data_IF_270980908883
#
_entry.id   IF_270980908883
#
_cell.length_a   1.000
_cell.length_b   1.000
_cell.length_c   1.000
_cell.angle_alpha   90.00
_cell.angle_beta   90.00
_cell.angle_gamma   90.00
#
_symmetry.space_group_name_H-M   'P 1'
#
loop_
_entity.id
_entity.type
_entity.pdbx_description
1 polymer ?
#
# COMPACT_ATOMS: atom_id res chain seq x y z
N UNK A 1 19.59 18.18 -8.25
CA UNK A 1 21.00 17.89 -8.83
C UNK A 1 20.72 17.23 -9.78
N UNK A 2 21.43 16.86 -10.68
CA UNK A 2 20.83 15.78 -12.04
C UNK A 2 20.91 14.17 -11.91
N UNK A 3 19.78 13.79 -12.38
CA UNK A 3 19.81 12.29 -12.07
C UNK A 3 19.80 11.83 -13.55
N UNK A 4 21.23 11.82 -13.57
CA UNK A 4 21.43 11.11 -15.72
C UNK A 4 22.78 10.93 -15.59
N UNK A 5 23.78 9.68 -14.98
CA UNK A 5 24.77 9.61 -15.75
C UNK A 5 24.34 8.29 -16.37
N UNK A 6 24.98 8.84 -17.88
CA UNK A 6 24.38 8.26 -19.11
C UNK A 6 25.06 6.82 -18.67
N UNK A 7 25.56 5.95 -17.79
CA UNK A 7 26.09 4.42 -17.64
C UNK A 7 25.45 4.11 -17.06
N UNK A 8 24.21 4.57 -16.26
CA UNK A 8 23.22 3.91 -15.01
C UNK A 8 22.32 3.07 -15.93
N UNK A 9 21.98 3.87 -17.05
CA UNK A 9 20.72 3.03 -17.61
C UNK A 9 21.39 1.62 -18.28
N UNK A 10 22.53 1.85 -18.75
CA UNK A 10 23.23 0.42 -19.27
C UNK A 10 23.31 -0.88 -18.34
N UNK A 11 23.82 -0.34 -17.13
CA UNK A 11 23.85 -0.89 -15.68
C UNK A 11 22.44 -1.42 -15.51
N UNK A 12 21.59 -0.59 -15.33
CA UNK A 12 19.99 -1.10 -14.68
C UNK A 12 19.54 -2.14 -15.94
N UNK A 13 19.58 -1.96 -17.34
CA UNK A 13 19.29 -2.84 -18.78
C UNK A 13 20.26 -4.20 -18.45
N UNK A 14 21.22 -3.97 -17.89
CA UNK A 14 22.19 -5.48 -18.24
C UNK A 14 21.78 -6.25 -16.68
N UNK A 15 21.71 -5.23 -15.88
CA UNK A 15 20.85 -6.13 -14.01
C UNK A 15 19.40 -7.10 -14.64
N UNK A 16 18.65 -6.15 -15.01
CA UNK A 16 17.16 -6.30 -15.24
C UNK A 16 17.52 -7.70 -16.18
N UNK A 17 18.43 -7.44 -17.28
CA UNK A 17 18.80 -9.29 -17.86
C UNK A 17 18.68 -10.16 -17.47
N UNK A 18 20.09 -10.13 -16.62
CA UNK A 18 20.61 -10.84 -15.80
C UNK A 18 19.68 -11.36 -14.97
N UNK A 19 18.43 -10.91 -13.81
CA UNK A 19 17.67 -11.53 -13.37
C UNK A 19 16.40 -11.66 -14.39
N UNK A 20 15.86 -11.29 -16.05
CA UNK A 20 15.25 -12.56 -16.32
C UNK A 20 15.97 -13.89 -16.80
N UNK A 21 17.33 -14.02 -16.91
CA UNK A 21 17.68 -15.50 -17.31
C UNK A 21 17.69 -15.93 -15.91
N UNK A 22 17.92 -15.26 -14.88
CA UNK A 22 17.95 -16.25 -13.42
C UNK A 22 16.35 -16.72 -13.15
N UNK A 23 15.42 -15.52 -13.50
CA UNK A 23 14.16 -16.09 -13.05
C UNK A 23 13.30 -17.33 -14.39
N UNK A 24 13.83 -17.53 -15.54
CA UNK A 24 14.07 -18.22 -16.12
C UNK A 24 14.38 -19.74 -16.24
N UNK A 25 15.67 -19.64 -15.67
CA UNK A 25 15.94 -21.11 -15.01
C UNK A 25 15.23 -21.59 -13.94
N UNK A 26 15.24 -20.59 -12.55
CA UNK A 26 14.85 -21.19 -11.62
C UNK A 26 12.92 -21.32 -12.31
N UNK A 27 12.39 -20.59 -13.04
CA UNK A 27 10.80 -21.03 -12.96
C UNK A 27 10.65 -22.94 -13.70
N UNK A 28 12.04 -23.43 -14.68
CA UNK A 28 12.18 -24.47 -14.92
C UNK A 28 11.81 -25.33 -14.26
N UNK A 29 13.01 -25.11 -13.04
CA UNK A 29 13.00 -26.23 -12.00
C UNK A 29 11.61 -25.89 -10.85
N UNK A 30 10.86 -25.00 -10.74
CA UNK A 30 9.70 -24.78 -9.75
C UNK A 30 8.52 -25.36 -10.89
N UNK A 31 8.64 -25.71 -11.74
CA UNK A 31 7.46 -26.15 -13.18
C UNK A 31 7.90 -27.97 -12.35
N UNK A 32 8.67 -28.51 -12.34
CA UNK A 32 9.11 -29.74 -11.81
C UNK A 32 8.72 -29.98 -10.71
N UNK A 33 9.49 -29.21 -9.68
CA UNK A 33 8.82 -29.36 -8.38
C UNK A 33 7.11 -29.65 -8.02
N UNK A 34 6.75 -28.61 -8.50
CA UNK A 34 5.23 -28.31 -8.61
C UNK A 34 4.30 -29.62 -9.14
N UNK A 35 4.75 -29.57 -10.83
CA UNK A 35 4.53 -31.18 -10.81
C UNK A 35 4.52 -32.30 -9.90
N UNK A 36 5.82 -32.25 -9.51
CA UNK A 36 5.63 -33.59 -8.63
C UNK A 36 5.29 -33.43 -7.14
N UNK A 37 4.93 -32.25 -7.03
CA UNK A 37 4.06 -32.14 -5.72
C UNK A 37 2.58 -32.32 -6.17
N UNK A 38 2.54 -32.06 -7.02
CA UNK A 38 0.61 -32.14 -7.63
C UNK A 38 0.49 -33.73 -7.82
N UNK A 39 1.44 -34.56 -7.96
CA UNK A 39 1.28 -35.96 -8.63
C UNK A 39 1.32 -36.41 -6.55
N UNK A 40 2.15 -35.89 -5.78
CA UNK A 40 2.06 -36.86 -4.52
C UNK A 40 1.27 -36.17 -2.91
N UNK A 41 0.88 -34.74 -3.31
CA UNK A 41 -0.84 -33.66 -2.65
C UNK A 41 -1.67 -33.42 -3.73
N UNK A 42 -3.01 -34.21 -4.15
CA UNK A 42 -3.96 -33.94 -5.09
C UNK A 42 -4.84 -33.06 -4.63
N UNK A 43 -5.45 -33.21 -3.41
CA UNK A 43 -6.18 -33.18 -2.79
C UNK A 43 -5.58 -31.67 -1.60
N UNK A 44 -4.26 -31.55 -1.72
CA UNK A 44 -3.63 -30.22 -1.02
C UNK A 44 -4.39 -28.95 -1.89
N UNK A 45 -4.76 -27.56 -1.34
CA UNK A 45 -4.67 -26.09 -1.61
C UNK A 45 -3.11 -26.02 -1.35
N UNK A 46 -1.99 -25.68 -2.34
CA UNK A 46 -0.69 -25.21 -1.99
C UNK A 46 -0.26 -24.68 -3.37
N UNK A 47 0.64 -23.49 -3.56
CA UNK A 47 0.53 -23.11 -4.74
C UNK A 47 2.36 -22.72 -3.93
N UNK A 48 3.15 -23.13 -5.05
CA UNK A 48 4.77 -22.69 -5.43
C UNK A 48 4.71 -21.07 -5.75
N UNK A 49 4.96 -20.01 -5.12
CA UNK A 49 4.91 -18.76 -5.67
C UNK A 49 6.53 -18.83 -6.51
N UNK A 50 6.72 -18.15 -7.17
CA UNK A 50 7.60 -17.84 -8.43
C UNK A 50 8.54 -16.68 -7.26
N UNK A 51 9.88 -16.96 -7.12
CA UNK A 51 10.97 -16.27 -6.36
C UNK A 51 11.15 -14.89 -7.49
N UNK A 52 10.66 -14.04 -7.20
CA UNK A 52 10.69 -12.48 -7.76
C UNK A 52 11.94 -11.89 -7.25
N UNK A 53 13.41 -12.23 -7.75
CA UNK A 53 14.43 -11.49 -6.56
C UNK A 53 14.14 -9.68 -6.14
N UNK A 54 13.23 -9.40 -7.25
CA UNK A 54 13.26 -7.83 -7.48
C UNK A 54 11.84 -8.09 -7.99
N UNK A 55 11.04 -7.50 -7.13
CA UNK A 55 9.63 -6.81 -7.11
C UNK A 55 9.79 -5.36 -8.30
N UNK A 56 9.72 -5.65 -9.38
CA UNK A 56 9.87 -4.40 -10.50
C UNK A 56 8.62 -4.27 -10.78
N UNK A 57 8.36 -2.86 -10.10
CA UNK A 57 7.15 -2.17 -10.61
C UNK A 57 6.83 -1.34 -12.34
N UNK A 58 6.80 -0.93 -12.98
CA UNK A 58 6.80 -0.31 -13.79
C UNK A 58 6.69 1.28 -13.34
N UNK A 59 7.39 2.25 -13.86
CA UNK A 59 7.24 3.92 -13.66
C UNK A 59 5.65 4.35 -13.51
N UNK A 60 5.26 4.08 -14.56
CA UNK A 60 3.56 4.36 -14.89
C UNK A 60 2.12 4.04 -13.79
N UNK A 61 3.23 2.64 -13.70
CA UNK A 61 1.84 1.63 -12.29
C UNK A 61 2.29 2.46 -11.04
N UNK A 62 3.43 2.77 -10.70
CA UNK A 62 4.00 3.15 -9.50
C UNK A 62 3.50 4.55 -9.18
N UNK A 63 3.49 5.43 -10.17
CA UNK A 63 3.23 7.15 -10.40
C UNK A 63 0.86 6.77 -9.94
N UNK A 64 0.18 5.43 -10.07
CA UNK A 64 -0.90 5.55 -10.31
C UNK A 64 -1.10 4.71 -8.67
N UNK A 65 -0.46 4.68 -8.07
CA UNK A 65 -0.23 3.62 -6.90
C UNK A 65 -0.42 5.10 -6.00
N UNK A 66 -1.24 4.39 -4.80
CA UNK A 66 -1.71 5.09 -3.18
C UNK A 66 -0.03 4.95 -2.42
N UNK A 67 -0.32 5.95 -1.89
CA UNK A 67 1.19 5.99 -0.74
C UNK A 67 1.09 4.60 0.60
N UNK A 68 0.03 4.32 0.34
CA UNK A 68 0.34 2.79 1.68
C UNK A 68 0.42 1.64 0.51
N UNK A 69 -0.04 2.01 -0.86
CA UNK A 69 0.63 0.51 -1.46
C UNK A 69 2.12 0.39 -1.99
N UNK A 70 2.60 1.98 -2.07
CA UNK A 70 3.80 2.33 -1.97
C UNK A 70 4.37 1.80 -0.82
N UNK A 71 3.83 1.97 0.12
CA UNK A 71 4.70 1.50 1.36
C UNK A 71 4.60 -0.10 1.74
N UNK A 72 3.64 -0.38 1.52
CA UNK A 72 3.27 -1.90 1.51
C UNK A 72 4.14 -2.55 1.17
N UNK A 73 4.46 -1.94 -0.50
CA UNK A 73 5.34 -2.97 -1.43
C UNK A 73 7.21 -2.60 -1.21
N UNK A 74 7.42 -1.11 -0.07
CA UNK A 74 8.62 -0.88 0.23
C UNK A 74 8.69 -2.02 1.52
N UNK A 75 7.70 -2.40 2.02
CA UNK A 75 7.95 -3.06 3.24
C UNK A 75 8.23 -2.37 4.52
N UNK A 76 7.47 -1.05 3.94
CA UNK A 76 7.37 0.28 5.66
C UNK A 76 6.27 0.41 6.03
N UNK A 77 6.41 0.46 7.47
CA UNK A 77 5.16 0.77 8.21
C UNK A 77 3.77 1.03 7.54
N UNK A 78 2.70 0.83 7.84
CA UNK A 78 1.36 1.54 7.87
C UNK A 78 1.78 3.56 7.53
N UNK A 79 1.13 4.01 7.27
CA UNK A 79 0.92 5.41 7.35
C UNK A 79 0.02 5.31 8.58
N UNK A 80 1.39 5.67 9.75
CA UNK A 80 0.22 6.08 11.20
C UNK A 80 -0.88 7.20 11.03
N UNK A 81 -2.45 7.20 10.49
CA UNK A 81 -3.29 8.47 10.58
C UNK A 81 -3.58 8.65 12.24
N UNK A 82 -2.96 9.81 12.50
CA UNK A 82 -3.13 10.34 13.56
C UNK A 82 -4.63 10.44 13.68
N UNK A 83 -5.29 10.50 12.44
CA UNK A 83 -6.72 10.44 12.04
C UNK A 83 -7.21 9.06 12.33
N UNK A 84 -8.61 8.98 13.18
CA UNK A 84 -9.21 7.65 13.17
C UNK A 84 -10.19 7.58 11.71
N UNK A 85 -10.12 6.19 11.53
CA UNK A 85 -10.66 5.98 10.18
C UNK A 85 -12.04 6.67 9.84
N UNK A 86 -12.82 7.10 10.88
CA UNK A 86 -13.93 7.64 10.87
C UNK A 86 -14.38 8.84 10.34
N UNK A 87 -13.38 9.70 10.64
CA UNK A 87 -12.94 10.85 10.43
C UNK A 87 -12.32 11.26 8.86
N UNK A 88 -11.33 10.30 8.88
CA UNK A 88 -10.96 10.00 7.30
C UNK A 88 -12.16 9.34 6.13
N UNK A 89 -13.05 8.80 6.68
CA UNK A 89 -14.50 8.97 5.73
C UNK A 89 -15.42 10.08 5.66
N UNK A 90 -15.43 10.93 6.64
CA UNK A 90 -16.19 11.90 6.61
C UNK A 90 -15.37 13.09 6.28
N UNK A 91 -14.08 13.41 6.07
CA UNK A 91 -13.37 14.19 5.23
C UNK A 91 -13.56 13.71 3.30
N UNK A 92 -13.49 12.39 3.26
CA UNK A 92 -13.44 11.67 2.40
C UNK A 92 -15.00 12.53 1.37
N UNK A 93 -15.74 12.26 2.23
CA UNK A 93 -17.26 12.77 1.90
C UNK A 93 -17.65 14.42 1.93
N UNK A 94 -16.75 15.19 2.67
CA UNK A 94 -16.74 16.65 2.67
C UNK A 94 -16.23 16.75 1.29
N UNK A 95 -14.86 15.55 0.58
CA UNK A 95 -14.27 16.21 -0.51
C UNK A 95 -14.62 16.05 -1.85
N UNK A 96 -15.73 14.94 -1.62
CA UNK A 96 -16.77 14.66 -2.68
C UNK A 96 -17.96 16.03 -2.76
N UNK A 97 -18.21 16.55 -1.95
CA UNK A 97 -19.11 17.39 -1.85
C UNK A 97 -18.72 19.17 -2.65
N UNK A 98 -19.92 19.50 -3.58
CA UNK A 98 -19.34 21.01 -4.16
C UNK A 98 -19.06 21.83 -2.80
N UNK A 99 -17.65 22.70 -3.45
CA UNK A 99 -16.79 23.58 -2.28
C UNK A 99 -18.03 24.92 -1.73
N UNK A 100 -19.12 25.25 -1.98
CA UNK A 100 -19.71 25.60 -1.24
C UNK A 100 -20.90 24.99 -0.50
N UNK A 101 -21.48 23.74 -0.84
CA UNK A 101 -21.62 22.59 0.23
C UNK A 101 -20.91 22.53 1.55
N UNK A 102 -19.82 22.05 0.75
CA UNK A 102 -18.72 22.01 1.62
C UNK A 102 -18.27 23.02 2.98
N UNK A 103 -18.45 24.20 2.91
CA UNK A 103 -18.34 25.75 3.38
C UNK A 103 -19.65 25.62 4.06
N UNK A 104 -20.87 25.49 4.03
CA UNK A 104 -22.04 25.64 4.85
C UNK A 104 -22.07 24.33 5.54
N UNK A 105 -21.39 22.82 5.24
CA UNK A 105 -21.41 22.01 6.30
C UNK A 105 -20.30 22.49 7.45
N UNK A 106 -19.28 22.80 7.16
CA UNK A 106 -18.08 23.20 8.02
C UNK A 106 -18.84 24.95 8.82
N UNK A 107 -19.21 25.59 8.21
CA UNK A 107 -20.09 26.73 9.21
C UNK A 107 -20.44 26.13 9.68
N UNK A 108 -21.30 25.02 10.01
CA UNK A 108 -22.32 24.17 11.00
C UNK A 108 -21.83 23.37 11.68
N UNK A 109 -20.74 22.55 11.73
CA UNK A 109 -19.77 22.04 12.53
C UNK A 109 -19.40 22.93 13.97
N UNK A 110 -19.71 22.40 15.00
CA UNK A 110 -18.36 22.92 15.63
C UNK A 110 -17.22 22.78 16.11
N UNK A 111 -16.61 23.81 16.61
CA UNK A 111 -14.94 24.10 16.52
C UNK A 111 -14.19 23.07 17.06
N UNK A 112 -15.08 22.25 17.88
CA UNK A 112 -14.42 20.70 18.45
C UNK A 112 -14.73 19.57 17.48
N UNK A 113 -15.95 19.47 16.89
CA UNK A 113 -15.85 18.74 15.50
C UNK A 113 -14.78 18.61 13.99
N UNK A 114 -14.53 20.39 14.12
CA UNK A 114 -13.50 20.52 13.22
C UNK A 114 -12.46 20.45 13.58
N UNK A 115 -11.71 20.62 14.66
CA UNK A 115 -10.59 19.85 15.47
C UNK A 115 -10.13 18.18 15.09
N UNK A 116 -11.65 17.81 15.82
CA UNK A 116 -11.76 16.19 15.83
C UNK A 116 -11.22 15.43 14.06
N UNK A 117 -12.22 16.32 13.29
CA UNK A 117 -11.56 16.45 11.72
C UNK A 117 -10.16 16.29 11.50
N UNK A 118 -9.79 17.46 12.00
CA UNK A 118 -8.30 17.66 11.70
C UNK A 118 -7.03 16.66 12.80
N UNK A 119 -7.58 16.02 13.37
CA UNK A 119 -7.30 14.95 14.47
C UNK A 119 -6.00 15.86 15.52
N UNK A 120 -6.79 17.07 16.22
CA UNK A 120 -6.23 17.91 17.38
C UNK A 120 -7.18 18.08 18.57
N UNK A 121 -7.65 16.56 18.61
CA UNK A 121 -8.47 16.72 19.88
C UNK A 121 -7.33 16.74 21.11
N UNK A 122 -7.14 16.66 22.11
CA UNK A 122 -7.06 16.98 23.35
C UNK A 122 -7.06 15.19 23.84
N UNK A 123 -5.84 14.21 24.43
CA UNK A 123 -6.19 12.99 24.80
C UNK A 123 -7.06 12.80 25.43
N UNK A 124 -8.04 13.24 26.36
CA UNK A 124 -8.86 12.79 27.15
C UNK A 124 -10.01 12.36 26.40
N UNK A 125 -10.42 12.15 25.58
CA UNK A 125 -12.18 11.64 25.22
C UNK A 125 -12.20 10.15 25.44
N UNK A 126 -10.72 9.34 25.53
CA UNK A 126 -11.29 7.85 25.61
C UNK A 126 -11.23 6.85 26.65
N UNK A 127 -11.80 7.31 27.90
CA UNK A 127 -11.77 6.67 29.30
C UNK A 127 -13.10 6.89 30.31
N UNK A 128 -14.41 6.38 29.06
CA UNK A 128 -15.38 5.70 29.99
C UNK A 128 -16.49 4.90 29.02
N UNK A 129 -16.11 4.19 28.60
CA UNK A 129 -17.57 3.13 28.22
C UNK A 129 -17.76 1.73 28.21
N UNK A 130 -16.55 1.15 29.35
CA UNK A 130 -16.65 -0.43 29.28
C UNK A 130 -16.23 -0.37 30.82
N UNK A 131 -17.01 -0.21 31.95
CA UNK A 131 -17.51 -0.98 33.12
C UNK A 131 -18.94 -0.82 33.51
N UNK A 132 -19.66 -1.68 32.99
CA UNK A 132 -20.84 -2.59 33.99
C UNK A 132 -20.87 -3.81 33.41
N UNK A 133 -20.66 -4.81 34.08
CA UNK A 133 -21.11 -6.16 34.52
C UNK A 133 -22.16 -6.08 35.50
#
# INVERSE_FOLDING_TARGET
>A
MGFSTEGQLGNNQEMLNAISLVQNEINGKQRVIQRIFKKLLPDGEWTVSTLSPLKVIPPEIWAMMTDEEKRNFGGMSPLDSTRSKEADKTLQALNTLPSYVRSKVMDAMSAAQILALAGLLPENSSNNADNQG
#
